data_IF_318086981891
#
_entry.id   IF_318086981891
#
_cell.length_a   1.000
_cell.length_b   1.000
_cell.length_c   1.000
_cell.angle_alpha   90.00
_cell.angle_beta   90.00
_cell.angle_gamma   90.00
#
_symmetry.space_group_name_H-M   'P 1'
#
loop_
_entity.id
_entity.type
_entity.pdbx_description
1 polymer ?
#
# COMPACT_ATOMS: atom_id res chain seq x y z
N UNK A 1 -83.54 -9.69 -96.73
CA UNK A 1 -83.09 -8.35 -97.07
C UNK A 1 -82.98 -7.58 -95.63
N UNK A 2 -82.63 -7.45 -94.93
CA UNK A 2 -81.77 -6.14 -93.73
C UNK A 2 -80.49 -5.83 -93.79
N UNK A 3 -80.11 -4.93 -93.49
CA UNK A 3 -78.54 -4.43 -93.84
C UNK A 3 -78.29 -4.40 -91.70
N UNK A 4 -77.24 -4.93 -91.52
CA UNK A 4 -76.56 -4.32 -90.39
C UNK A 4 -76.06 -2.91 -90.61
N UNK A 5 -76.75 -2.28 -89.34
CA UNK A 5 -76.09 -0.94 -88.76
C UNK A 5 -75.10 -1.25 -87.46
N UNK A 6 -73.93 -1.97 -87.52
CA UNK A 6 -73.10 -2.01 -86.49
C UNK A 6 -72.88 -0.37 -86.31
N UNK A 7 -73.33 0.37 -85.55
CA UNK A 7 -72.41 1.50 -85.33
C UNK A 7 -71.08 1.39 -84.37
N UNK A 8 -70.23 1.61 -84.67
CA UNK A 8 -68.39 1.33 -84.11
C UNK A 8 -68.97 2.10 -82.97
N UNK A 9 -69.55 3.16 -82.46
CA UNK A 9 -69.68 3.49 -80.92
C UNK A 9 -70.24 2.50 -79.76
N UNK A 10 -71.13 1.81 -80.17
CA UNK A 10 -71.68 0.67 -79.52
C UNK A 10 -70.47 -0.60 -78.86
N UNK A 11 -69.60 -0.64 -79.64
CA UNK A 11 -68.52 -1.62 -80.20
C UNK A 11 -67.26 -1.32 -79.24
N UNK A 12 -67.01 0.28 -78.88
CA UNK A 12 -66.13 1.51 -78.31
C UNK A 12 -66.46 1.16 -76.76
N UNK A 13 -68.10 1.14 -76.64
CA UNK A 13 -68.53 1.40 -75.17
C UNK A 13 -68.21 -0.42 -74.71
N UNK A 14 -68.73 -1.00 -75.67
CA UNK A 14 -68.65 -2.77 -75.02
C UNK A 14 -67.37 -2.92 -74.76
N UNK A 15 -65.95 -2.51 -75.40
CA UNK A 15 -64.73 -2.97 -75.09
C UNK A 15 -64.04 -1.47 -74.13
N UNK A 16 -64.78 -0.71 -74.28
CA UNK A 16 -64.40 0.11 -72.99
C UNK A 16 -65.14 -0.75 -71.16
N UNK A 17 -66.37 -1.09 -71.58
CA UNK A 17 -66.91 -2.14 -70.18
C UNK A 17 -66.07 -3.15 -70.14
N UNK A 18 -65.77 -4.04 -71.63
CA UNK A 18 -64.61 -5.19 -70.94
C UNK A 18 -63.15 -5.10 -70.30
N UNK A 19 -62.85 -4.05 -70.71
CA UNK A 19 -61.61 -3.16 -70.23
C UNK A 19 -61.64 -2.69 -68.85
N UNK A 20 -62.65 -2.08 -68.20
CA UNK A 20 -62.79 -1.71 -67.20
C UNK A 20 -63.37 -2.53 -66.15
N UNK A 21 -63.69 -3.98 -66.34
CA UNK A 21 -64.16 -5.06 -65.91
C UNK A 21 -62.71 -6.04 -65.93
N UNK A 22 -62.01 -6.33 -66.42
CA UNK A 22 -60.67 -6.84 -66.69
C UNK A 22 -60.08 -6.04 -65.44
N UNK A 23 -59.95 -4.69 -65.52
CA UNK A 23 -59.26 -3.99 -65.16
C UNK A 23 -59.28 -4.02 -63.40
N UNK A 24 -60.88 -3.91 -62.93
CA UNK A 24 -61.45 -4.07 -61.57
C UNK A 24 -60.92 -5.23 -61.05
N UNK A 25 -60.72 -6.56 -61.82
CA UNK A 25 -60.47 -8.25 -61.39
C UNK A 25 -59.38 -7.83 -61.25
N UNK A 26 -58.89 -7.72 -62.08
CA UNK A 26 -57.33 -7.63 -61.76
C UNK A 26 -56.42 -7.10 -60.74
N UNK A 27 -57.15 -6.07 -60.03
CA UNK A 27 -56.90 -4.99 -59.13
C UNK A 27 -57.59 -5.68 -58.34
N UNK A 28 -58.89 -5.94 -57.96
CA UNK A 28 -59.21 -7.33 -56.50
C UNK A 28 -58.53 -8.52 -56.79
N UNK A 29 -57.77 -8.91 -57.75
CA UNK A 29 -56.70 -10.11 -57.31
C UNK A 29 -55.82 -9.73 -57.10
N UNK A 30 -55.22 -8.61 -57.15
CA UNK A 30 -53.54 -7.65 -56.66
C UNK A 30 -54.13 -7.35 -55.58
N UNK A 31 -55.04 -6.99 -54.89
CA UNK A 31 -55.50 -6.25 -53.56
C UNK A 31 -55.37 -7.58 -52.79
N UNK A 32 -56.06 -8.77 -53.13
CA UNK A 32 -56.25 -9.89 -52.39
C UNK A 32 -55.22 -10.70 -52.25
N UNK A 33 -54.05 -10.96 -53.38
CA UNK A 33 -52.88 -11.33 -53.00
C UNK A 33 -51.60 -10.31 -52.07
N UNK A 34 -51.72 -8.86 -51.81
CA UNK A 34 -51.68 -7.66 -51.22
C UNK A 34 -51.60 -8.53 -50.03
N UNK A 35 -52.41 -8.34 -49.54
CA UNK A 35 -53.66 -8.68 -48.01
C UNK A 35 -53.10 -10.07 -47.72
N UNK A 36 -52.97 -11.42 -48.56
CA UNK A 36 -52.15 -12.33 -48.10
C UNK A 36 -51.04 -12.39 -47.65
N UNK A 37 -49.68 -11.15 -48.74
CA UNK A 37 -48.61 -10.81 -48.38
C UNK A 37 -48.75 -9.91 -47.21
N UNK A 38 -48.99 -9.81 -46.98
CA UNK A 38 -49.35 -8.36 -45.48
C UNK A 38 -49.23 -9.34 -44.39
N UNK A 39 -50.52 -10.04 -44.35
CA UNK A 39 -50.44 -10.69 -43.05
C UNK A 39 -49.04 -12.12 -42.91
N UNK A 40 -48.69 -12.52 -44.40
CA UNK A 40 -46.98 -13.64 -44.27
C UNK A 40 -46.14 -12.41 -43.54
N UNK A 41 -46.15 -11.63 -43.90
CA UNK A 41 -44.88 -10.63 -43.25
C UNK A 41 -45.30 -10.51 -41.93
N UNK A 42 -46.92 -9.70 -41.62
CA UNK A 42 -46.63 -9.69 -40.20
C UNK A 42 -46.43 -10.82 -39.34
N UNK A 43 -46.90 -12.54 -39.77
CA UNK A 43 -46.82 -13.45 -39.11
C UNK A 43 -45.51 -13.95 -38.81
N UNK A 44 -44.43 -13.33 -40.25
CA UNK A 44 -42.89 -13.61 -39.92
C UNK A 44 -42.11 -12.47 -38.90
N UNK A 45 -42.66 -11.54 -38.76
CA UNK A 45 -41.95 -10.44 -37.90
C UNK A 45 -42.54 -10.61 -36.40
N UNK A 46 -43.92 -11.39 -36.04
CA UNK A 46 -44.19 -11.69 -35.25
C UNK A 46 -43.13 -12.91 -34.80
N UNK A 47 -43.14 -14.03 -35.62
CA UNK A 47 -42.57 -15.48 -34.95
C UNK A 47 -40.70 -14.80 -34.73
N UNK A 48 -40.27 -13.54 -35.87
CA UNK A 48 -38.61 -13.02 -35.83
C UNK A 48 -38.37 -12.02 -33.99
N UNK A 49 -39.65 -11.40 -34.06
CA UNK A 49 -39.56 -10.82 -32.46
C UNK A 49 -39.96 -11.53 -31.32
N UNK A 50 -40.49 -13.49 -31.02
CA UNK A 50 -40.65 -14.12 -30.47
C UNK A 50 -39.18 -14.66 -30.35
N UNK A 51 -38.64 -15.20 -31.15
CA UNK A 51 -37.22 -15.53 -31.65
C UNK A 51 -35.77 -14.54 -30.80
N UNK A 52 -36.01 -13.22 -31.13
CA UNK A 52 -35.60 -11.87 -30.26
C UNK A 52 -35.86 -12.24 -28.95
N UNK A 53 -36.82 -12.07 -28.14
CA UNK A 53 -36.96 -12.00 -27.30
C UNK A 53 -36.38 -13.36 -26.20
N UNK A 54 -36.51 -14.65 -27.40
CA UNK A 54 -35.95 -15.97 -26.57
C UNK A 54 -34.74 -15.98 -26.31
N UNK A 55 -33.67 -15.59 -27.02
CA UNK A 55 -32.52 -15.04 -27.37
C UNK A 55 -31.73 -14.03 -26.38
N UNK A 56 -32.55 -12.98 -25.78
CA UNK A 56 -32.67 -12.44 -25.27
C UNK A 56 -32.35 -13.09 -23.67
N UNK A 57 -33.35 -13.94 -23.86
CA UNK A 57 -33.31 -14.52 -22.10
C UNK A 57 -32.59 -15.43 -21.98
N UNK A 58 -32.12 -16.04 -23.39
CA UNK A 58 -31.51 -17.25 -23.19
C UNK A 58 -29.98 -16.48 -22.75
N UNK A 59 -29.55 -15.08 -23.33
CA UNK A 59 -28.30 -14.80 -22.84
C UNK A 59 -28.49 -14.39 -21.47
N UNK A 60 -29.12 -13.49 -21.01
CA UNK A 60 -29.15 -13.00 -19.54
C UNK A 60 -29.07 -14.35 -18.59
N UNK A 61 -29.43 -15.84 -18.83
CA UNK A 61 -29.56 -16.87 -18.28
C UNK A 61 -28.25 -17.63 -18.30
N UNK A 62 -27.06 -17.29 -19.54
CA UNK A 62 -25.82 -17.88 -19.64
C UNK A 62 -25.27 -16.69 -18.61
N UNK A 63 -25.48 -15.37 -18.92
CA UNK A 63 -24.54 -14.22 -18.00
C UNK A 63 -24.92 -14.60 -16.18
N UNK A 64 -25.92 -15.34 -16.19
CA UNK A 64 -26.36 -15.53 -14.78
C UNK A 64 -26.11 -16.95 -14.24
N UNK A 65 -25.74 -18.09 -15.06
CA UNK A 65 -25.13 -19.36 -15.10
C UNK A 65 -23.52 -19.27 -15.08
N UNK A 66 -23.02 -17.96 -15.22
CA UNK A 66 -21.53 -17.49 -15.38
C UNK A 66 -20.80 -17.36 -14.32
N UNK A 67 -22.07 -16.08 -13.75
CA UNK A 67 -21.72 -15.99 -12.26
C UNK A 67 -21.46 -16.55 -10.73
N UNK A 68 -22.48 -17.30 -11.41
CA UNK A 68 -22.71 -18.86 -10.33
C UNK A 68 -21.69 -19.67 -10.27
N UNK A 69 -21.21 -20.11 -11.47
CA UNK A 69 -20.19 -20.65 -11.75
C UNK A 69 -18.77 -20.04 -10.97
N UNK A 70 -18.61 -19.13 -11.01
CA UNK A 70 -17.55 -17.95 -10.86
C UNK A 70 -18.03 -18.05 -9.01
N UNK A 71 -18.67 -17.90 -8.90
CA UNK A 71 -19.32 -17.93 -7.02
C UNK A 71 -18.65 -19.64 -6.76
N UNK A 72 -19.21 -20.37 -7.38
CA UNK A 72 -19.10 -21.74 -6.90
C UNK A 72 -17.67 -21.72 -7.03
N UNK A 73 -16.77 -21.83 -7.77
CA UNK A 73 -15.11 -21.28 -7.59
C UNK A 73 -14.62 -21.03 -6.47
N UNK A 74 -15.14 -19.53 -6.28
CA UNK A 74 -14.83 -18.96 -5.20
C UNK A 74 -14.85 -19.65 -3.89
N UNK A 75 -16.03 -19.81 -3.55
CA UNK A 75 -16.51 -21.00 -2.63
C UNK A 75 -15.30 -22.32 -2.33
N UNK A 76 -15.21 -23.03 -3.27
CA UNK A 76 -14.38 -24.21 -3.69
C UNK A 76 -13.08 -23.97 -3.13
N UNK A 77 -12.52 -22.52 -3.52
CA UNK A 77 -11.14 -21.99 -3.57
C UNK A 77 -10.65 -21.84 -1.69
N UNK A 78 -11.95 -21.34 -1.51
CA UNK A 78 -12.24 -20.70 0.14
C UNK A 78 -12.27 -21.91 0.95
N UNK A 79 -12.84 -23.11 0.81
CA UNK A 79 -12.95 -24.21 1.17
C UNK A 79 -11.72 -25.23 1.34
N UNK A 80 -10.96 -25.07 0.15
CA UNK A 80 -9.63 -25.75 -0.08
C UNK A 80 -8.95 -25.08 0.87
N UNK A 81 -9.09 -23.38 0.90
CA UNK A 81 -8.09 -22.86 2.13
C UNK A 81 -8.48 -23.30 3.26
N UNK A 82 -9.39 -23.41 3.44
CA UNK A 82 -9.79 -23.40 4.98
C UNK A 82 -9.61 -24.80 5.28
N UNK A 83 -9.79 -25.99 4.90
CA UNK A 83 -8.86 -27.22 4.77
C UNK A 83 -7.96 -27.12 5.00
N UNK A 84 -7.19 -26.31 4.56
CA UNK A 84 -5.28 -26.48 4.57
C UNK A 84 -4.97 -25.88 6.00
N UNK A 85 -5.58 -24.90 6.01
CA UNK A 85 -5.32 -23.70 7.14
C UNK A 85 -5.20 -24.99 8.72
N UNK A 86 -7.09 -25.54 8.63
CA UNK A 86 -6.96 -26.29 9.67
C UNK A 86 -6.51 -27.77 9.84
N UNK A 87 -5.56 -28.25 8.80
CA UNK A 87 -4.52 -29.38 8.67
C UNK A 87 -3.45 -28.52 9.29
N UNK A 88 -2.58 -27.41 8.94
CA UNK A 88 -1.77 -26.68 9.42
C UNK A 88 -2.09 -26.11 10.65
N UNK A 89 -3.18 -25.60 11.33
CA UNK A 89 -3.47 -25.32 12.93
C UNK A 89 -3.27 -26.58 13.50
N UNK A 90 -4.00 -27.94 13.24
CA UNK A 90 -3.76 -29.57 13.78
C UNK A 90 -2.77 -29.81 13.78
N UNK A 91 -1.98 -29.47 12.95
CA UNK A 91 -0.57 -30.30 13.02
C UNK A 91 0.26 -29.17 13.98
N UNK A 92 0.25 -27.85 13.93
CA UNK A 92 1.05 -26.61 14.97
C UNK A 92 0.38 -26.36 16.32
N UNK A 93 -0.94 -27.19 16.51
CA UNK A 93 -1.95 -26.84 18.23
C UNK A 93 -0.79 -28.35 18.91
N UNK A 94 -0.87 -29.33 18.49
CA UNK A 94 0.47 -30.43 18.49
C UNK A 94 1.49 -29.80 19.92
N UNK A 95 1.92 -29.19 18.65
CA UNK A 95 3.48 -28.56 18.91
C UNK A 95 3.39 -27.30 20.11
N UNK A 96 2.55 -25.97 19.82
CA UNK A 96 1.68 -24.85 20.69
C UNK A 96 1.24 -25.13 22.07
N UNK A 97 1.02 -26.44 22.45
CA UNK A 97 0.47 -26.63 23.86
C UNK A 97 1.54 -26.78 24.86
N UNK A 98 3.10 -26.59 24.62
CA UNK A 98 4.40 -26.86 25.22
C UNK A 98 4.44 -25.67 25.76
N UNK A 99 4.41 -24.32 24.71
CA UNK A 99 5.15 -23.64 25.19
C UNK A 99 3.99 -21.92 25.68
N UNK A 100 3.23 -22.25 26.38
CA UNK A 100 2.43 -21.92 27.45
C UNK A 100 3.03 -20.74 28.35
N UNK A 101 4.43 -20.15 28.05
CA UNK A 101 5.07 -18.96 28.83
C UNK A 101 5.75 -17.90 28.42
N UNK A 102 4.75 -17.08 28.72
CA UNK A 102 4.42 -15.61 28.65
C UNK A 102 3.88 -15.07 27.44
N UNK A 103 3.24 -13.86 27.40
CA UNK A 103 3.02 -13.40 26.14
C UNK A 103 3.64 -12.45 25.12
N UNK A 104 4.01 -12.57 23.76
CA UNK A 104 4.97 -12.03 22.74
C UNK A 104 5.05 -10.97 22.75
N UNK A 105 6.42 -10.24 22.57
CA UNK A 105 6.62 -9.04 22.63
C UNK A 105 6.02 -7.96 21.38
N UNK A 106 5.85 -8.63 20.32
CA UNK A 106 5.20 -8.23 19.13
C UNK A 106 5.22 -8.99 18.08
N UNK A 107 4.28 -9.18 17.18
CA UNK A 107 4.17 -10.31 16.31
C UNK A 107 5.01 -9.45 15.09
N UNK A 108 5.97 -10.46 14.16
CA UNK A 108 6.51 -10.32 13.13
C UNK A 108 5.43 -10.29 11.63
N UNK A 109 5.72 -9.71 10.78
CA UNK A 109 4.46 -9.33 9.57
C UNK A 109 5.14 -9.17 8.37
N UNK A 110 5.62 -10.22 7.85
CA UNK A 110 6.20 -9.67 6.00
C UNK A 110 4.90 -9.79 5.34
N UNK A 111 4.61 -8.54 4.54
CA UNK A 111 4.00 -8.24 3.48
C UNK A 111 4.42 -8.44 2.29
N UNK A 112 3.57 -9.67 1.78
CA UNK A 112 4.15 -10.24 0.57
C UNK A 112 2.82 -10.56 -0.37
N UNK A 113 3.50 -10.37 -1.89
CA UNK A 113 2.62 -10.85 -2.94
C UNK A 113 2.70 -11.74 -4.27
N UNK A 114 3.78 -11.11 -4.93
CA UNK A 114 3.98 -12.21 -6.27
C UNK A 114 5.65 -12.05 -6.29
N UNK A 115 6.50 -11.31 -5.19
CA UNK A 115 8.13 -11.64 -5.53
C UNK A 115 8.62 -13.14 -4.82
N UNK A 116 8.08 -14.10 -5.26
CA UNK A 116 8.77 -15.59 -4.40
C UNK A 116 10.26 -15.41 -3.52
N UNK A 117 10.92 -15.03 -4.84
CA UNK A 117 12.43 -14.58 -4.82
C UNK A 117 12.97 -13.51 -3.20
N UNK A 118 12.82 -12.68 -3.55
CA UNK A 118 12.42 -11.40 -2.62
C UNK A 118 12.35 -12.02 -1.35
N UNK A 119 10.71 -12.64 -0.79
CA UNK A 119 10.05 -13.05 -0.33
C UNK A 119 11.32 -13.83 0.58
N UNK A 120 11.67 -14.97 -0.09
CA UNK A 120 12.76 -16.16 0.27
C UNK A 120 14.06 -15.00 0.82
N UNK A 121 14.28 -13.98 0.10
CA UNK A 121 15.70 -13.00 0.74
C UNK A 121 15.06 -12.82 1.95
N UNK A 122 14.09 -12.22 2.23
CA UNK A 122 13.52 -11.51 3.59
C UNK A 122 13.50 -12.19 4.65
N UNK A 123 12.76 -13.37 4.32
CA UNK A 123 12.96 -14.64 5.11
C UNK A 123 13.59 -14.89 6.15
N UNK A 124 14.96 -15.66 4.60
CA UNK A 124 16.22 -16.16 5.33
C UNK A 124 17.10 -15.02 6.53
N UNK A 125 16.91 -13.53 6.13
CA UNK A 125 17.24 -12.36 6.27
C UNK A 125 16.82 -12.46 8.05
N UNK A 126 15.53 -12.50 8.56
CA UNK A 126 15.16 -12.67 9.67
C UNK A 126 15.13 -13.75 10.86
N UNK A 127 15.33 -15.43 10.33
CA UNK A 127 15.26 -16.32 11.06
C UNK A 127 16.64 -16.05 11.20
N UNK A 128 18.11 -15.44 10.26
CA UNK A 128 19.18 -15.49 11.26
C UNK A 128 18.83 -15.21 12.22
N UNK A 129 18.21 -14.16 12.89
CA UNK A 129 18.57 -13.53 14.18
C UNK A 129 17.18 -13.94 14.91
N UNK A 130 15.73 -14.31 14.18
CA UNK A 130 14.56 -14.39 14.72
C UNK A 130 14.44 -15.95 15.48
N UNK A 131 14.94 -17.00 15.08
CA UNK A 131 14.97 -18.14 15.68
C UNK A 131 15.52 -18.47 17.00
N UNK A 132 16.43 -17.76 17.73
CA UNK A 132 16.72 -17.49 19.02
C UNK A 132 16.10 -17.09 20.12
N UNK A 133 14.75 -16.35 19.37
CA UNK A 133 13.71 -15.31 20.08
C UNK A 133 12.34 -15.27 19.52
N UNK A 134 12.18 -17.03 18.75
CA UNK A 134 10.83 -17.10 18.30
C UNK A 134 9.51 -16.95 19.23
N UNK A 135 9.67 -17.36 20.39
CA UNK A 135 8.76 -17.46 21.48
C UNK A 135 8.02 -15.58 21.26
N UNK A 136 9.15 -14.71 21.57
CA UNK A 136 8.98 -13.42 21.85
C UNK A 136 8.19 -12.95 20.53
N UNK A 137 8.83 -13.14 19.21
CA UNK A 137 8.42 -12.69 18.11
C UNK A 137 8.10 -13.84 16.99
N UNK A 138 6.55 -14.18 17.27
CA UNK A 138 6.16 -15.07 16.33
C UNK A 138 6.32 -14.77 14.86
N UNK A 139 6.46 -15.34 13.78
CA UNK A 139 6.66 -14.43 12.85
C UNK A 139 5.34 -14.92 11.54
N UNK A 140 5.01 -14.58 11.53
CA UNK A 140 4.06 -14.44 10.08
C UNK A 140 4.40 -14.29 8.45
N UNK A 141 3.71 -14.54 7.39
CA UNK A 141 3.37 -13.99 6.01
C UNK A 141 2.47 -13.87 5.91
N UNK A 142 1.86 -12.51 5.39
CA UNK A 142 0.92 -12.17 5.09
C UNK A 142 1.13 -11.91 3.39
N UNK A 143 0.50 -12.83 2.74
CA UNK A 143 0.46 -12.95 1.13
C UNK A 143 -1.02 -11.87 0.53
N UNK A 144 -0.83 -11.02 -0.23
CA UNK A 144 -2.05 -10.13 -1.13
C UNK A 144 -1.72 -11.17 -2.39
N UNK A 145 -3.20 -11.57 -2.55
CA UNK A 145 -3.50 -12.50 -3.82
C UNK A 145 -2.85 -13.78 -4.04
N UNK A 146 -3.37 -14.58 -5.39
CA UNK A 146 -3.19 -16.18 -5.53
C UNK A 146 -1.74 -16.46 -5.66
N UNK A 147 -0.77 -15.85 -5.93
CA UNK A 147 0.52 -16.16 -6.46
C UNK A 147 0.66 -17.49 -5.99
N UNK A 148 1.01 -18.96 -6.52
CA UNK A 148 1.60 -20.02 -6.14
C UNK A 148 2.68 -20.29 -5.06
N UNK A 149 3.95 -19.16 -5.74
CA UNK A 149 5.19 -19.43 -5.62
C UNK A 149 5.28 -18.86 -4.44
N UNK A 150 4.77 -17.56 -4.43
CA UNK A 150 5.17 -17.07 -2.81
C UNK A 150 4.25 -18.00 -1.47
N UNK A 151 2.82 -18.48 -1.88
CA UNK A 151 2.14 -19.25 -0.99
C UNK A 151 3.21 -20.60 -1.07
N UNK A 152 3.63 -21.22 -1.87
CA UNK A 152 4.56 -22.81 -1.89
C UNK A 152 6.13 -22.21 -0.89
N UNK A 153 6.53 -20.93 -1.24
CA UNK A 153 7.88 -20.04 -0.10
C UNK A 153 7.50 -19.96 0.94
N UNK A 154 6.40 -19.65 1.10
CA UNK A 154 6.25 -19.28 2.64
C UNK A 154 5.90 -20.19 3.58
N UNK A 155 4.84 -21.58 2.97
CA UNK A 155 5.20 -22.77 3.71
C UNK A 155 5.99 -23.86 3.48
N UNK A 156 7.06 -23.45 3.00
CA UNK A 156 8.75 -24.30 3.23
C UNK A 156 9.04 -23.74 4.23
N UNK A 157 9.29 -22.68 4.96
CA UNK A 157 9.35 -22.71 6.20
C UNK A 157 8.34 -23.20 7.74
N UNK A 158 9.06 -24.39 8.18
CA UNK A 158 8.15 -24.84 9.51
C UNK A 158 7.92 -22.99 10.48
N UNK A 159 9.05 -22.73 10.93
CA UNK A 159 8.78 -21.30 11.43
C UNK A 159 7.68 -20.46 11.35
N UNK A 160 7.32 -20.33 10.33
CA UNK A 160 6.23 -18.92 9.56
C UNK A 160 4.80 -19.38 9.70
N UNK A 161 4.09 -18.83 9.95
CA UNK A 161 2.57 -18.83 10.22
C UNK A 161 2.42 -18.11 8.88
N UNK A 162 1.37 -18.91 7.85
CA UNK A 162 0.89 -18.46 6.62
C UNK A 162 -0.06 -18.06 6.61
N UNK A 163 -0.84 -16.41 6.37
CA UNK A 163 -1.86 -15.89 6.07
C UNK A 163 -1.84 -15.49 4.36
N UNK A 164 -3.29 -15.18 4.09
CA UNK A 164 -3.55 -15.34 2.51
C UNK A 164 -4.74 -14.61 2.46
N UNK A 165 -4.19 -13.22 2.17
CA UNK A 165 -5.30 -12.01 1.94
C UNK A 165 -6.25 -12.06 0.19
N UNK A 166 -6.96 -12.78 -0.20
CA UNK A 166 -7.93 -12.55 -1.23
C UNK A 166 -9.08 -11.91 -1.21
N UNK A 167 -8.77 -10.38 -2.34
CA UNK A 167 -10.02 -9.52 -2.34
C UNK A 167 -9.83 -9.38 -4.18
N UNK A 168 -11.02 -10.20 -4.29
CA UNK A 168 -11.71 -9.96 -5.70
C UNK A 168 -12.65 -8.75 -6.31
N UNK A 169 -12.54 -8.09 -5.39
CA UNK A 169 -13.56 -6.36 -5.25
C UNK A 169 -12.77 -5.69 -6.42
N UNK A 170 -13.80 -5.19 -7.63
CA UNK A 170 -12.73 -4.22 -8.05
C UNK A 170 -12.20 -3.14 -7.31
N UNK A 171 -11.37 -2.52 -7.82
CA UNK A 171 -10.78 -0.85 -7.28
C UNK A 171 -10.93 -0.29 -8.03
N UNK A 172 -12.05 0.59 -7.68
CA UNK A 172 -12.34 2.27 -8.50
C UNK A 172 -11.02 3.02 -7.30
N UNK A 173 -11.00 3.74 -8.41
CA UNK A 173 -9.88 4.68 -7.89
C UNK A 173 -10.65 6.11 -7.28
N UNK A 174 -10.29 7.19 -6.57
CA UNK A 174 -11.02 8.28 -6.24
C UNK A 174 -10.78 8.91 -7.07
N UNK A 175 -9.58 9.18 -7.80
CA UNK A 175 -9.40 10.12 -8.93
C UNK A 175 -8.90 9.18 -10.31
N UNK A 176 -8.94 10.09 -11.09
CA UNK A 176 -8.70 9.72 -12.36
C UNK A 176 -6.77 9.74 -12.54
N UNK A 177 -5.93 8.95 -12.82
CA UNK A 177 -4.64 8.58 -12.90
C UNK A 177 -3.73 7.73 -11.61
N UNK A 178 -4.50 7.70 -10.43
CA UNK A 178 -3.93 6.96 -9.39
C UNK A 178 -3.77 5.65 -9.67
N UNK A 179 -2.66 5.44 -9.22
CA UNK A 179 -2.50 3.63 -9.42
C UNK A 179 -2.90 2.96 -8.49
N UNK A 180 -3.99 1.48 -8.92
CA UNK A 180 -4.60 0.47 -8.68
C UNK A 180 -4.07 0.40 -7.09
N UNK A 181 -2.10 -0.57 -7.81
CA UNK A 181 -1.58 -0.93 -6.46
C UNK A 181 -1.91 -0.33 -5.66
N UNK A 182 -1.20 1.16 -5.54
CA UNK A 182 -1.65 1.69 -3.96
C UNK A 182 -2.95 1.31 -3.25
N UNK A 183 -3.89 0.63 -4.04
CA UNK A 183 -5.23 0.64 -3.38
C UNK A 183 -5.24 -0.64 -2.76
N UNK A 184 -4.76 -1.51 -3.65
CA UNK A 184 -4.41 -3.31 -2.96
C UNK A 184 -3.92 -3.19 -1.95
N UNK A 185 -2.39 -2.32 -2.06
CA UNK A 185 -1.12 -2.30 -0.59
C UNK A 185 -2.40 -1.80 0.90
N UNK A 186 -3.04 -1.00 0.19
CA UNK A 186 -3.26 -0.40 1.70
C UNK A 186 -4.62 -1.06 2.13
N UNK A 187 -5.92 -1.86 1.59
CA UNK A 187 -6.87 -2.88 1.72
C UNK A 187 -5.86 -4.05 2.03
N UNK A 188 -4.38 -4.41 0.99
CA UNK A 188 -3.88 -5.82 2.53
C UNK A 188 -3.60 -5.59 3.84
N UNK A 189 -2.65 -4.08 4.10
CA UNK A 189 -2.22 -3.72 4.98
C UNK A 189 -3.33 -3.65 6.45
N UNK A 190 -4.33 -3.06 5.40
CA UNK A 190 -5.83 -3.31 6.87
C UNK A 190 -6.17 -4.32 7.45
N UNK A 191 -6.03 -5.68 6.41
CA UNK A 191 -6.62 -6.55 6.54
C UNK A 191 -5.63 -7.48 7.24
N UNK A 192 -4.25 -7.70 7.07
CA UNK A 192 -3.54 -7.96 7.73
C UNK A 192 -3.17 -7.84 9.18
N UNK A 193 -3.31 -6.38 9.49
CA UNK A 193 -3.11 -5.86 11.03
C UNK A 193 -4.23 -5.89 11.78
N UNK A 194 -6.02 -6.22 11.10
CA UNK A 194 -6.83 -6.45 11.47
C UNK A 194 -6.68 -8.24 11.69
N UNK A 195 -5.79 -8.85 11.13
CA UNK A 195 -6.27 -10.25 11.22
C UNK A 195 -5.04 -10.41 12.50
N UNK A 196 -4.15 -9.97 12.92
CA UNK A 196 -3.06 -9.44 13.80
C UNK A 196 -3.32 -9.24 15.03
N UNK A 197 -4.09 -8.09 14.97
CA UNK A 197 -4.46 -7.27 16.40
C UNK A 197 -5.79 -7.94 17.00
N UNK A 198 -6.88 -8.29 16.26
CA UNK A 198 -8.20 -8.53 16.59
C UNK A 198 -8.02 -10.19 16.97
N UNK A 199 -8.10 -10.86 15.57
CA UNK A 199 -8.00 -12.11 15.61
C UNK A 199 -7.15 -13.20 16.04
N UNK A 200 -5.69 -12.57 16.33
CA UNK A 200 -4.51 -13.16 16.93
C UNK A 200 -4.44 -12.64 18.28
N UNK A 201 -5.02 -11.20 18.61
CA UNK A 201 -5.01 -10.62 19.29
C UNK A 201 -3.47 -10.45 20.32
N UNK A 202 -2.67 -9.74 19.16
CA UNK A 202 -1.41 -9.18 19.32
C UNK A 202 -1.23 -7.67 19.98
N UNK A 203 -0.56 -7.40 21.14
CA UNK A 203 -0.36 -6.33 21.61
C UNK A 203 0.26 -5.14 20.73
N UNK A 204 0.92 -5.50 19.97
CA UNK A 204 2.13 -4.78 19.38
C UNK A 204 2.39 -5.93 17.94
N UNK A 205 2.38 -5.28 16.55
CA UNK A 205 3.16 -5.85 15.43
C UNK A 205 4.63 -5.28 15.46
N UNK A 206 5.28 -5.31 14.64
CA UNK A 206 6.67 -5.35 13.63
C UNK A 206 6.02 -5.67 12.16
N UNK A 207 5.47 -4.43 10.97
CA UNK A 207 5.82 -4.44 9.87
C UNK A 207 6.93 -4.61 9.15
N UNK A 208 7.53 -5.42 8.44
CA UNK A 208 8.62 -5.67 7.19
C UNK A 208 7.88 -6.13 5.61
N UNK A 209 8.19 -5.72 5.04
CA UNK A 209 7.97 -5.49 3.18
C UNK A 209 8.24 -6.97 2.56
N UNK A 210 8.68 -7.86 1.68
CA UNK A 210 8.91 -8.85 1.36
C UNK A 210 10.29 -8.55 0.33
N UNK A 211 10.81 -7.10 0.47
CA UNK A 211 11.94 -6.75 -0.25
C UNK A 211 13.26 -6.20 0.97
N UNK A 212 13.17 -6.78 2.66
CA UNK A 212 13.87 -6.14 3.18
C UNK A 212 14.94 -7.28 3.96
N UNK A 213 15.85 -6.80 4.37
CA UNK A 213 16.86 -7.32 5.37
C UNK A 213 17.11 -6.58 6.64
N UNK A 214 17.28 -7.20 7.37
CA UNK A 214 17.19 -7.02 8.41
C UNK A 214 18.68 -6.98 9.99
N UNK A 215 19.26 -5.82 10.47
CA UNK A 215 19.95 -6.26 11.08
C UNK A 215 19.91 -6.78 12.46
N UNK A 216 21.92 -7.44 12.74
CA UNK A 216 21.63 -8.15 13.80
C UNK A 216 21.49 -7.50 15.04
N UNK A 217 21.13 -6.68 15.48
CA UNK A 217 20.42 -5.91 16.66
C UNK A 217 19.22 -5.64 16.55
N UNK A 218 18.15 -5.92 15.16
CA UNK A 218 16.81 -5.40 15.05
C UNK A 218 15.97 -5.69 16.37
N UNK A 219 15.81 -7.37 16.49
CA UNK A 219 15.15 -7.81 18.00
C UNK A 219 15.22 -7.07 18.78
N UNK A 220 17.01 -6.73 19.18
CA UNK A 220 16.79 -6.12 21.05
C UNK A 220 16.85 -4.92 20.37
N UNK A 221 16.86 -4.49 19.22
CA UNK A 221 16.41 -2.71 19.35
C UNK A 221 14.59 -2.44 19.37
N UNK A 222 13.69 -3.53 19.00
CA UNK A 222 12.25 -3.44 18.77
C UNK A 222 11.92 -3.68 20.56
N UNK A 223 12.32 -4.47 21.36
CA UNK A 223 12.50 -4.70 22.52
C UNK A 223 12.45 -3.87 23.14
N UNK A 224 13.94 -2.72 23.80
CA UNK A 224 13.80 -1.70 23.93
C UNK A 224 12.61 -0.84 23.52
N UNK A 225 12.55 -0.47 22.29
CA UNK A 225 11.62 0.82 21.48
C UNK A 225 9.95 0.53 22.01
N UNK A 226 9.33 -1.13 22.76
CA UNK A 226 7.93 -1.77 22.89
C UNK A 226 8.25 -0.44 24.53
N UNK A 227 9.06 -0.71 25.12
CA UNK A 227 9.13 0.32 26.28
C UNK A 227 8.99 1.26 26.62
N UNK A 228 9.17 2.02 25.47
CA UNK A 228 8.82 3.48 24.91
C UNK A 228 7.73 3.80 24.51
N UNK A 229 7.26 3.02 23.47
CA UNK A 229 6.13 3.13 22.67
C UNK A 229 4.89 2.74 24.05
N UNK A 230 5.01 1.83 25.02
CA UNK A 230 4.12 1.60 26.12
C UNK A 230 4.26 3.23 27.26
N UNK A 231 5.02 3.42 27.34
CA UNK A 231 5.09 4.79 28.46
C UNK A 231 4.88 6.02 28.02
N UNK A 232 5.30 6.34 26.93
CA UNK A 232 5.14 7.16 25.85
C UNK A 232 4.24 7.20 24.79
N UNK A 233 2.69 8.09 25.45
CA UNK A 233 1.90 8.34 24.29
C UNK A 233 1.95 9.19 23.04
N UNK A 234 3.18 10.48 23.44
CA UNK A 234 3.55 11.24 22.39
C UNK A 234 4.36 10.15 21.37
N UNK A 235 4.35 9.13 21.32
CA UNK A 235 4.82 8.05 20.10
C UNK A 235 4.28 7.12 19.60
N UNK A 236 4.34 7.47 18.25
CA UNK A 236 3.07 6.52 17.47
C UNK A 236 3.78 5.94 17.42
N UNK A 237 4.81 5.52 16.53
CA UNK A 237 5.53 4.16 16.36
C UNK A 237 6.91 4.44 16.25
N UNK A 238 7.54 3.15 16.40
CA UNK A 238 9.26 2.72 16.09
C UNK A 238 9.46 2.49 14.71
N UNK A 239 10.38 2.71 13.85
CA UNK A 239 10.89 2.41 12.72
C UNK A 239 12.57 2.27 12.84
N UNK A 240 12.50 1.07 12.07
CA UNK A 240 14.26 0.91 11.96
C UNK A 240 14.67 1.39 10.84
N UNK A 241 14.37 2.80 10.25
CA UNK A 241 14.36 3.30 8.98
C UNK A 241 14.76 4.69 9.67
N UNK A 242 15.87 5.11 8.67
CA UNK A 242 16.11 6.55 8.14
C UNK A 242 16.24 7.06 7.38
N UNK A 243 15.73 7.83 6.37
CA UNK A 243 15.47 8.19 5.01
C UNK A 243 16.84 9.09 4.02
N UNK A 244 17.21 9.88 5.25
CA UNK A 244 18.79 9.94 5.34
C UNK A 244 20.13 9.09 5.45
N UNK A 245 19.83 7.68 5.91
CA UNK A 245 20.88 6.45 6.71
C UNK A 245 21.91 6.38 5.48
N UNK A 246 22.03 7.13 4.40
CA UNK A 246 23.38 6.54 3.13
C UNK A 246 24.66 6.37 4.36
N UNK A 247 25.17 5.78 4.01
CA UNK A 247 26.41 5.28 4.26
C UNK A 247 27.63 6.74 4.75
N UNK A 248 27.31 7.78 3.88
CA UNK A 248 27.98 8.91 3.93
C UNK A 248 27.41 9.82 5.26
N UNK A 249 26.14 9.63 5.75
CA UNK A 249 25.33 10.60 6.27
C UNK A 249 25.05 9.59 7.62
N UNK A 250 25.49 8.76 8.01
CA UNK A 250 25.53 8.15 9.45
C UNK A 250 26.95 7.74 10.29
N UNK A 251 26.98 7.69 11.41
CA UNK A 251 28.14 7.17 11.86
C UNK A 251 28.00 5.84 13.02
N UNK A 252 27.03 6.55 14.10
CA UNK A 252 26.62 6.06 15.16
C UNK A 252 25.28 4.97 15.54
N UNK A 253 26.07 3.75 15.65
CA UNK A 253 24.93 2.77 15.93
C UNK A 253 24.19 3.17 16.98
N UNK A 254 24.29 4.05 18.21
CA UNK A 254 23.77 3.74 18.81
C UNK A 254 23.11 5.06 19.60
N UNK A 255 22.88 5.98 18.48
CA UNK A 255 21.80 7.20 18.46
C UNK A 255 20.61 6.54 17.59
N UNK A 256 19.33 7.05 18.47
CA UNK A 256 18.54 6.96 18.00
C UNK A 256 18.03 8.62 18.28
N UNK A 257 16.93 9.00 17.60
CA UNK A 257 15.87 10.32 17.79
C UNK A 257 14.41 10.31 17.31
N UNK A 258 13.97 10.96 17.98
CA UNK A 258 12.48 10.77 17.60
C UNK A 258 12.28 12.15 16.20
N UNK A 259 11.08 11.77 15.35
CA UNK A 259 10.82 12.53 14.34
C UNK A 259 9.39 12.79 14.44
N UNK A 260 8.92 13.69 13.37
CA UNK A 260 7.98 14.67 13.42
C UNK A 260 7.49 13.27 11.55
N UNK A 261 8.28 13.15 10.77
CA UNK A 261 8.05 12.12 9.66
C UNK A 261 7.79 10.70 10.20
N UNK A 262 7.10 10.22 9.36
CA UNK A 262 6.95 8.79 9.43
C UNK A 262 7.62 8.07 8.63
N UNK A 263 8.68 7.11 9.14
CA UNK A 263 9.77 6.79 7.47
C UNK A 263 8.90 5.27 7.10
N UNK A 264 8.17 4.75 7.91
CA UNK A 264 7.91 3.34 7.31
C UNK A 264 9.07 2.10 7.57
N UNK A 265 8.80 1.27 6.75
CA UNK A 265 9.99 0.63 6.35
C UNK A 265 10.69 -0.48 7.26
N UNK A 266 9.81 -0.94 8.06
CA UNK A 266 10.31 -1.90 9.27
C UNK A 266 9.41 -1.34 10.63
N UNK A 267 8.51 -1.18 11.09
CA UNK A 267 8.31 -0.49 11.94
C UNK A 267 7.07 -1.03 12.85
N UNK A 268 6.90 -0.51 14.04
CA UNK A 268 6.69 -1.46 15.67
C UNK A 268 5.28 -0.65 15.49
N UNK A 269 3.70 -1.30 15.76
CA UNK A 269 2.75 -0.21 15.70
C UNK A 269 1.77 -1.18 17.07
N UNK A 270 1.56 -0.33 17.90
CA UNK A 270 0.64 -0.82 19.22
C UNK A 270 -0.76 -0.94 18.83
N UNK A 271 -1.46 -1.83 19.43
CA UNK A 271 -2.50 -1.88 19.04
C UNK A 271 -3.82 -1.17 19.54
N UNK A 272 -3.31 -0.11 20.60
CA UNK A 272 -4.56 0.92 20.59
C UNK A 272 -4.08 2.19 19.56
N UNK A 273 -3.14 2.30 18.97
CA UNK A 273 -3.06 2.77 18.00
C UNK A 273 -3.88 2.71 16.77
N UNK A 274 -3.52 1.02 16.51
CA UNK A 274 -4.65 0.50 15.22
C UNK A 274 -6.27 0.94 15.54
N UNK A 275 -6.58 0.58 16.46
CA UNK A 275 -8.14 0.68 16.95
C UNK A 275 -8.60 1.94 16.94
N UNK A 276 -7.30 3.06 16.75
CA UNK A 276 -7.66 4.21 16.28
C UNK A 276 -7.27 4.69 14.85
N UNK A 277 -6.89 3.85 14.06
CA UNK A 277 -6.48 4.02 12.41
C UNK A 277 -7.92 3.21 11.79
N UNK A 278 -7.64 1.95 12.51
CA UNK A 278 -8.46 1.14 10.94
C UNK A 278 -9.58 1.38 10.79
N UNK A 279 -10.85 2.05 12.08
CA UNK A 279 -11.92 2.62 11.84
C UNK A 279 -12.10 3.69 10.42
N UNK A 280 -10.80 4.59 10.59
CA UNK A 280 -10.76 5.42 9.34
C UNK A 280 -9.66 5.37 8.26
N UNK A 281 -8.76 3.92 8.17
CA UNK A 281 -8.07 3.68 7.17
C UNK A 281 -8.49 3.99 6.03
N UNK A 282 -7.72 4.51 5.40
CA UNK A 282 -7.76 5.02 3.80
C UNK A 282 -7.70 4.12 2.86
N UNK A 283 -8.40 4.48 1.60
CA UNK A 283 -8.51 3.62 0.62
C UNK A 283 -7.38 3.40 -0.53
N UNK A 284 -6.11 3.94 -0.13
CA UNK A 284 -5.05 3.57 -0.85
C UNK A 284 -3.88 4.80 -0.15
N UNK A 285 -2.58 4.88 -0.97
CA UNK A 285 -1.58 5.75 -0.07
C UNK A 285 -1.46 5.65 1.10
N UNK A 286 -1.80 4.63 2.09
CA UNK A 286 -1.52 4.89 3.80
C UNK A 286 -0.76 5.13 4.40
N UNK A 287 0.24 5.04 3.92
CA UNK A 287 1.94 6.05 4.54
C UNK A 287 1.69 7.36 4.48
N UNK A 288 1.55 7.96 3.11
CA UNK A 288 1.52 9.50 3.01
C UNK A 288 0.07 9.62 3.75
N UNK A 289 -0.78 9.06 4.28
CA UNK A 289 -1.96 9.26 4.84
C UNK A 289 -1.60 9.30 6.13
N UNK A 290 -0.50 8.69 6.81
CA UNK A 290 -0.35 8.42 8.26
C UNK A 290 0.53 9.36 8.27
N UNK A 291 1.00 10.52 7.51
CA UNK A 291 2.20 11.14 7.57
C UNK A 291 0.75 12.87 8.09
N UNK A 292 -0.47 12.78 7.57
CA UNK A 292 -0.74 13.45 8.02
C UNK A 292 -1.20 14.37 9.32
N UNK A 293 -1.37 15.29 9.86
CA UNK A 293 -1.20 15.96 11.10
C UNK A 293 -2.52 15.56 11.75
N UNK A 294 -3.44 14.92 10.96
CA UNK A 294 -5.00 14.95 11.59
C UNK A 294 -5.02 12.95 12.13
N UNK A 295 -3.92 12.42 11.44
CA UNK A 295 -4.01 11.32 11.97
C UNK A 295 -3.02 10.88 13.22
N UNK A 296 -1.39 11.99 12.54
CA UNK A 296 -0.65 11.50 13.77
C UNK A 296 -0.92 11.95 14.78
N UNK A 297 -1.83 13.32 14.51
CA UNK A 297 -2.20 14.30 16.05
C UNK A 297 -0.86 14.80 16.40
N UNK A 298 0.46 14.99 15.88
CA UNK A 298 1.20 15.63 16.47
C UNK A 298 2.31 14.39 17.05
N UNK A 299 1.78 13.27 17.48
CA UNK A 299 2.76 12.21 18.15
C UNK A 299 3.88 12.14 16.76
N UNK A 300 4.67 11.45 17.29
CA UNK A 300 6.45 11.24 16.85
C UNK A 300 6.58 9.70 16.66
N UNK A 301 7.79 9.93 15.73
CA UNK A 301 8.56 8.19 15.85
C UNK A 301 9.85 8.28 16.11
N UNK A 302 9.80 7.22 16.51
CA UNK A 302 11.18 7.15 16.44
C UNK A 302 11.80 6.49 15.90
N UNK A 303 13.60 6.40 15.23
CA UNK A 303 14.32 6.21 14.54
C UNK A 303 15.80 6.07 14.69
N UNK A 304 16.54 5.04 14.01
CA UNK A 304 17.76 5.26 14.06
C UNK A 304 18.69 6.23 13.55
N UNK A 305 19.63 6.35 13.89
CA UNK A 305 20.81 7.07 12.88
C UNK A 305 21.12 5.86 12.12
N UNK A 306 21.59 4.68 12.16
CA UNK A 306 22.04 3.80 11.29
C UNK A 306 20.56 2.55 11.10
N UNK A 307 20.26 2.62 10.26
CA UNK A 307 19.04 1.55 9.29
C UNK A 307 19.32 0.69 10.22
N UNK A 308 17.76 -0.22 10.53
CA UNK A 308 18.23 -1.30 11.03
C UNK A 308 17.33 -2.38 10.06
N UNK A 309 16.82 -2.24 9.32
CA UNK A 309 16.53 -2.76 7.52
C UNK A 309 17.08 -1.88 6.39
N UNK A 310 17.29 -2.72 5.55
CA UNK A 310 18.01 -2.27 4.41
C UNK A 310 16.83 -2.67 3.31
N UNK A 311 16.47 -2.06 2.60
CA UNK A 311 15.53 -2.35 1.15
C UNK A 311 16.23 -2.90 -0.07
N UNK A 312 16.24 -4.04 -0.55
CA UNK A 312 16.89 -4.50 -1.84
C UNK A 312 15.69 -4.56 -2.71
N UNK A 313 14.68 -4.08 -2.77
CA UNK A 313 13.72 -3.75 -3.89
C UNK A 313 13.79 -2.89 -5.02
N UNK A 314 14.28 -3.06 -5.78
CA UNK A 314 14.36 -2.64 -7.15
C UNK A 314 13.77 -2.18 -7.58
N UNK A 315 12.78 -3.17 -7.50
CA UNK A 315 11.34 -3.22 -8.69
C UNK A 315 10.41 -3.70 -8.00
N UNK A 316 8.98 -2.92 -7.85
CA UNK A 316 7.89 -2.23 -7.17
C UNK A 316 6.60 -1.81 -8.04
N UNK A 317 6.13 -1.43 -7.01
CA UNK A 317 4.65 -0.92 -7.42
C UNK A 317 4.94 0.84 -7.98
N UNK A 318 5.96 0.99 -7.24
CA UNK A 318 6.89 2.90 -7.44
C UNK A 318 7.87 3.33 -8.80
N UNK A 319 7.87 1.78 -9.59
CA UNK A 319 9.24 1.51 -10.85
C UNK A 319 10.08 1.87 -10.47
N UNK A 320 10.94 1.79 -9.34
CA UNK A 320 12.21 2.20 -8.85
C UNK A 320 12.61 3.16 -8.53
N UNK A 321 11.39 4.02 -8.47
CA UNK A 321 11.92 5.77 -8.39
C UNK A 321 11.94 5.88 -7.09
N UNK A 322 13.18 6.73 -6.73
CA UNK A 322 14.60 7.20 -5.47
C UNK A 322 15.26 5.73 -5.60
N UNK A 323 15.15 4.41 -5.97
CA UNK A 323 16.28 3.31 -5.21
C UNK A 323 17.27 3.63 -5.43
N UNK A 324 17.78 4.11 -6.99
CA UNK A 324 19.99 3.81 -7.10
C UNK A 324 20.29 5.60 -5.96
N UNK A 325 19.27 6.34 -6.13
CA UNK A 325 20.22 7.28 -5.13
C UNK A 325 19.70 7.33 -4.10
N UNK A 326 18.77 6.79 -3.45
CA UNK A 326 18.42 7.17 -1.95
C UNK A 326 18.19 5.76 -1.28
N UNK A 327 17.45 4.78 -1.86
CA UNK A 327 17.44 3.29 -1.03
C UNK A 327 18.64 2.40 -0.90
N UNK A 328 19.37 2.02 -2.35
CA UNK A 328 20.31 1.42 -2.68
C UNK A 328 21.35 1.98 -1.59
N UNK A 329 22.08 3.34 -1.44
CA UNK A 329 23.28 3.10 -0.87
C UNK A 329 23.11 3.33 1.02
N UNK A 330 21.47 2.92 1.36
CA UNK A 330 21.63 3.30 2.65
C UNK A 330 22.31 1.90 3.93
N UNK A 331 22.88 2.31 4.83
CA UNK A 331 23.64 1.73 5.46
C UNK A 331 22.68 0.34 6.48
N UNK A 332 22.92 -0.57 6.14
CA UNK A 332 22.24 -1.63 7.19
C UNK A 332 23.26 -1.69 8.74
N UNK A 333 22.94 -1.68 9.20
CA UNK A 333 23.57 -1.81 10.97
C UNK A 333 24.60 -3.23 10.89
N UNK A 334 25.91 -3.21 10.80
CA UNK A 334 26.55 -4.24 11.63
C UNK A 334 26.66 -4.61 12.66
N UNK A 335 26.35 -3.42 13.84
CA UNK A 335 27.01 -3.69 15.16
C UNK A 335 25.95 -4.20 16.10
N UNK A 336 26.38 -5.30 16.77
CA UNK A 336 25.47 -5.58 17.84
C UNK A 336 25.13 -4.32 19.44
N UNK A 337 24.03 -4.01 19.26
CA UNK A 337 23.63 -2.94 20.35
C UNK A 337 22.92 -3.49 21.22
N UNK A 338 23.54 -3.61 22.63
CA UNK A 338 23.22 -4.24 24.12
C UNK A 338 22.33 -3.10 24.47
N UNK A 339 21.05 -3.09 23.93
CA UNK A 339 19.99 -2.15 24.10
C UNK A 339 19.03 -2.08 25.30
N UNK A 340 19.63 -3.34 26.00
CA UNK A 340 19.04 -3.36 27.20
C UNK A 340 19.83 -2.87 28.88
N UNK A 341 20.96 -2.70 28.43
CA UNK A 341 22.08 -1.96 29.11
C UNK A 341 21.85 -0.42 29.02
N UNK A 342 21.01 0.14 27.72
CA UNK A 342 20.95 1.49 27.11
C UNK A 342 20.12 2.32 28.06
N UNK A 343 20.43 3.78 28.66
CA UNK A 343 19.68 4.73 29.09
C UNK A 343 18.64 5.40 27.85
N UNK A 344 17.44 4.75 27.56
CA UNK A 344 16.58 5.18 26.82
C UNK A 344 15.49 6.09 27.12
N UNK A 345 15.67 6.70 28.43
CA UNK A 345 15.15 7.82 28.94
C UNK A 345 15.30 9.38 28.17
N UNK A 346 16.02 9.09 27.82
CA UNK A 346 16.54 10.72 27.05
C UNK A 346 15.63 11.00 25.61
N UNK A 347 14.62 9.77 25.30
CA UNK A 347 13.84 9.78 24.52
C UNK A 347 12.37 9.98 24.74
N UNK A 348 12.48 9.52 26.13
CA UNK A 348 10.40 10.19 26.77
C UNK A 348 10.37 12.21 26.17
N UNK A 349 9.43 11.91 25.65
CA UNK A 349 8.92 13.86 25.29
C UNK A 349 9.90 14.72 26.15
N UNK A 350 9.46 14.70 27.27
CA UNK A 350 9.89 15.67 28.54
C UNK A 350 11.26 16.44 28.48
N UNK A 351 12.33 14.77 27.78
CA UNK A 351 13.64 14.65 28.31
C UNK A 351 14.15 14.99 26.60
N UNK A 352 13.31 14.60 25.54
CA UNK A 352 13.91 14.60 24.27
C UNK A 352 14.00 15.99 23.76
N UNK A 353 13.19 16.73 23.86
CA UNK A 353 13.10 18.50 23.48
C UNK A 353 14.29 19.14 24.16
N UNK A 354 14.83 18.40 25.85
CA UNK A 354 15.50 19.59 26.01
C UNK A 354 17.12 18.76 25.33
N UNK A 355 17.56 17.52 25.39
CA UNK A 355 18.43 17.01 25.05
C UNK A 355 18.59 17.17 23.57
N UNK A 356 17.58 17.47 22.83
CA UNK A 356 17.83 17.34 21.30
C UNK A 356 18.30 18.96 21.37
N UNK A 357 17.84 20.15 21.97
CA UNK A 357 17.82 21.45 21.97
C UNK A 357 19.30 21.97 23.14
N UNK A 358 19.75 20.99 23.61
CA UNK A 358 21.36 21.17 23.91
C UNK A 358 22.49 20.84 22.30
N UNK A 359 21.81 19.74 22.12
CA UNK A 359 23.06 19.46 21.10
C UNK A 359 22.79 20.25 19.94
N UNK A 360 21.65 21.14 19.37
CA UNK A 360 21.67 22.03 18.39
C UNK A 360 22.35 23.61 18.73
N UNK A 361 22.13 23.62 19.94
CA UNK A 361 22.53 24.84 20.16
C UNK A 361 24.23 24.83 20.55
N UNK A 362 24.72 23.76 20.62
CA UNK A 362 26.30 23.83 20.31
C UNK A 362 26.88 23.60 19.16
N UNK A 363 26.12 23.64 18.10
CA UNK A 363 26.46 23.66 16.78
C UNK A 363 26.83 24.79 16.58
N UNK A 364 27.98 25.35 15.32
CA UNK A 364 28.55 26.55 15.07
C UNK A 364 27.49 26.71 14.06
N UNK A 365 27.41 27.93 13.76
CA UNK A 365 26.20 28.36 12.94
C UNK A 365 27.30 28.69 12.00
N UNK A 366 26.25 28.46 10.42
CA UNK A 366 26.72 28.54 9.37
C UNK A 366 25.73 29.27 8.06
N UNK A 367 26.45 29.91 7.43
CA UNK A 367 25.64 30.90 6.89
C UNK A 367 25.79 31.10 5.20
N UNK A 368 25.39 31.38 4.66
CA UNK A 368 26.18 32.05 3.07
C UNK A 368 25.78 31.11 2.03
N UNK A 369 26.47 30.80 1.25
CA UNK A 369 26.69 30.10 -0.11
C UNK A 369 28.28 28.93 0.22
N UNK A 370 28.06 27.85 -0.81
CA UNK A 370 29.31 26.73 -0.60
C UNK A 370 29.24 26.72 0.81
N UNK A 371 27.94 26.04 1.43
CA UNK A 371 27.60 25.21 2.55
C UNK A 371 28.33 23.84 3.12
N UNK A 372 28.34 23.14 1.87
CA UNK A 372 29.82 21.66 1.97
C UNK A 372 31.00 22.45 1.94
N UNK A 373 31.23 22.82 1.41
CA UNK A 373 32.84 23.77 1.51
C UNK A 373 33.10 24.38 2.58
N UNK A 374 31.84 25.38 3.11
CA UNK A 374 32.65 25.51 4.54
C UNK A 374 32.21 24.54 5.70
N UNK A 375 31.25 23.84 5.59
CA UNK A 375 30.56 22.90 6.99
C UNK A 375 32.41 21.63 6.97
N UNK A 376 32.56 21.36 5.80
CA UNK A 376 34.37 20.68 5.57
C UNK A 376 35.43 21.06 6.46
N UNK A 377 35.39 22.11 6.31
CA UNK A 377 36.54 23.35 7.20
C UNK A 377 36.24 23.72 8.47
N UNK A 378 34.84 23.41 9.26
CA UNK A 378 34.72 23.82 10.65
C UNK A 378 34.96 22.61 11.48
N UNK A 379 35.71 22.42 12.62
CA UNK A 379 35.59 21.16 13.83
C UNK A 379 34.55 21.34 14.83
N UNK A 380 33.98 20.04 14.68
CA UNK A 380 32.45 20.58 15.40
C UNK A 380 31.60 20.32 14.57
N UNK A 381 30.00 19.94 15.31
CA UNK A 381 28.73 20.33 14.54
C UNK A 381 28.67 21.87 14.16
N UNK A 382 27.48 21.62 13.48
CA UNK A 382 27.31 22.64 12.36
C UNK A 382 25.91 23.38 12.15
N UNK A 383 24.95 24.15 12.54
CA UNK A 383 23.75 24.08 12.11
C UNK A 383 23.51 25.66 10.88
N UNK A 384 22.87 25.10 10.32
CA UNK A 384 22.64 25.68 8.45
C UNK A 384 21.04 25.73 9.00
N UNK A 385 20.44 27.47 9.34
CA UNK A 385 19.47 28.16 8.92
C UNK A 385 18.86 27.50 7.70
N UNK A 386 17.66 27.76 7.65
CA UNK A 386 16.82 27.69 6.37
C UNK A 386 15.40 28.57 6.36
N UNK A 387 15.50 29.20 5.41
CA UNK A 387 14.54 30.49 5.51
C UNK A 387 12.78 29.50 4.98
N UNK A 388 12.33 28.95 4.05
CA UNK A 388 11.60 27.86 3.63
C UNK A 388 11.55 26.69 3.01
N UNK A 389 10.58 25.99 2.06
CA UNK A 389 10.59 24.81 1.44
C UNK A 389 11.72 24.89 0.32
N UNK A 390 11.60 26.16 -0.47
CA UNK A 390 12.80 25.89 -1.71
C UNK A 390 13.91 26.55 -1.14
N UNK A 391 14.40 26.86 -0.17
CA UNK A 391 15.90 26.75 0.58
C UNK A 391 16.15 25.71 1.13
N UNK A 392 15.28 25.16 1.96
CA UNK A 392 15.53 23.81 2.28
C UNK A 392 15.85 22.69 1.17
N UNK A 393 15.28 22.45 0.36
CA UNK A 393 15.44 22.01 -0.95
C UNK A 393 17.03 21.83 -1.49
N UNK A 394 17.16 23.19 -1.93
CA UNK A 394 18.57 23.70 -2.06
C UNK A 394 19.67 23.54 -1.75
N UNK A 395 19.25 23.38 -0.59
CA UNK A 395 20.81 23.17 0.94
C UNK A 395 20.50 21.70 0.84
N UNK A 396 19.49 20.86 0.99
CA UNK A 396 19.04 19.18 1.16
C UNK A 396 20.10 18.89 -0.26
N UNK A 397 19.89 19.47 -1.23
CA UNK A 397 20.26 19.26 -2.72
C UNK A 397 22.35 19.16 -2.37
N UNK A 398 22.31 20.29 -2.05
CA UNK A 398 24.11 20.42 -2.20
C UNK A 398 24.36 19.60 -0.99
N UNK A 399 23.64 19.07 -0.13
CA UNK A 399 24.55 17.99 0.71
C UNK A 399 24.35 16.70 0.04
N UNK A 400 23.17 16.46 -0.68
CA UNK A 400 22.75 15.00 -1.37
C UNK A 400 22.37 14.34 -0.39
N UNK A 401 21.10 15.47 0.45
CA UNK A 401 20.12 14.36 1.21
C UNK A 401 18.58 14.55 0.96
N UNK A 402 17.57 13.97 1.17
CA UNK A 402 16.33 13.63 0.82
C UNK A 402 15.88 15.25 0.76
N UNK A 403 15.19 15.95 -0.21
CA UNK A 403 15.15 16.70 -0.62
C UNK A 403 13.35 16.89 -0.24
N UNK A 404 12.86 16.18 -0.07
CA UNK A 404 11.16 16.10 -0.62
C UNK A 404 10.34 16.35 0.80
N UNK A 405 9.26 16.37 1.17
CA UNK A 405 8.17 16.81 2.61
C UNK A 405 7.41 16.35 2.03
N UNK A 406 6.49 15.77 2.90
CA UNK A 406 5.16 15.44 2.93
C UNK A 406 4.30 16.29 4.38
N UNK A 407 3.13 16.97 4.08
CA UNK A 407 2.63 17.41 5.08
C UNK A 407 3.04 18.55 5.98
N UNK A 408 4.03 19.54 4.76
CA UNK A 408 4.94 20.44 5.70
C UNK A 408 6.15 19.87 6.02
N UNK A 409 6.61 18.44 6.79
CA UNK A 409 7.53 18.13 7.04
C UNK A 409 8.36 17.27 6.13
N UNK A 410 9.95 18.19 6.42
CA UNK A 410 10.71 17.41 6.03
C UNK A 410 11.38 16.02 6.18
N UNK A 411 11.76 15.00 5.37
CA UNK A 411 12.35 13.93 5.71
C UNK A 411 13.21 13.67 7.23
N UNK A 412 12.83 12.64 7.77
CA UNK A 412 13.74 13.02 9.59
C UNK A 412 13.49 13.90 10.36
N UNK A 413 13.24 14.76 9.88
CA UNK A 413 13.22 16.23 10.65
C UNK A 413 11.95 16.19 12.06
N UNK A 414 12.63 16.97 13.40
CA UNK A 414 11.64 16.82 14.84
C UNK A 414 11.98 18.51 14.86
N UNK A 415 10.79 18.59 15.06
CA UNK A 415 10.29 20.12 15.15
C UNK A 415 11.14 21.56 14.02
N UNK A 416 11.29 21.11 12.72
CA UNK A 416 11.34 20.98 11.43
C UNK A 416 13.02 21.37 11.34
N UNK A 417 13.72 20.35 12.38
CA UNK A 417 15.24 20.33 12.12
C UNK A 417 15.66 18.86 11.61
N UNK A 418 16.11 19.02 10.64
CA UNK A 418 16.60 17.64 9.60
C UNK A 418 18.22 17.25 10.32
N UNK A 419 18.76 16.32 11.05
CA UNK A 419 19.86 16.06 11.67
C UNK A 419 20.47 14.80 10.49
N UNK A 420 21.60 14.83 9.92
CA UNK A 420 22.18 13.69 9.59
C UNK A 420 24.00 13.90 9.77
N UNK A 421 24.90 13.30 9.51
CA UNK A 421 26.10 13.43 9.87
C UNK A 421 26.84 13.74 8.41
N UNK A 422 28.22 14.07 8.55
CA UNK A 422 29.21 14.39 7.29
C UNK A 422 30.79 14.12 7.75
N UNK A 423 31.32 13.75 6.85
CA UNK A 423 32.83 13.42 6.80
C UNK A 423 32.96 12.68 8.31
N UNK A 424 32.28 11.60 7.75
CA UNK A 424 31.89 10.62 9.15
C UNK A 424 31.74 10.99 10.62
N UNK A 425 31.86 11.70 11.73
CA UNK A 425 31.43 12.23 12.64
C UNK A 425 30.53 13.29 12.85
N UNK A 426 30.57 14.25 11.82
CA UNK A 426 30.16 15.59 12.44
C UNK A 426 28.44 15.76 12.19
N UNK A 427 27.53 16.29 12.85
CA UNK A 427 26.26 16.78 12.51
C UNK A 427 26.28 17.98 11.89
N UNK A 428 25.62 18.25 10.61
CA UNK A 428 24.83 18.66 10.07
C UNK A 428 23.43 19.02 10.56
N UNK A 429 22.95 20.37 11.40
CA UNK A 429 21.38 20.02 11.62
C UNK A 429 21.19 21.30 10.81
N UNK A 430 20.20 21.19 9.63
CA UNK A 430 19.30 21.89 8.90
C UNK A 430 18.35 22.48 9.83
N UNK A 431 18.11 23.74 10.40
CA UNK A 431 17.33 24.49 11.15
C UNK A 431 15.86 25.14 10.68
N UNK A 432 15.04 24.65 10.59
CA UNK A 432 14.14 25.60 9.78
C UNK A 432 13.16 27.33 11.15
N UNK A 433 12.64 27.65 10.40
CA UNK A 433 12.19 29.25 11.07
C UNK A 433 12.12 29.18 12.10
N UNK A 434 11.08 28.25 12.86
CA UNK A 434 10.39 28.22 13.88
C UNK A 434 11.30 27.22 14.90
N UNK A 435 12.07 26.73 14.34
CA UNK A 435 12.58 25.16 15.04
C UNK A 435 13.47 25.76 16.33
N UNK A 436 14.04 26.82 16.54
CA UNK A 436 14.28 26.85 17.75
C UNK A 436 13.43 27.59 18.69
N UNK A 437 12.82 28.62 18.44
CA UNK A 437 11.61 28.63 19.09
C UNK A 437 10.71 27.84 19.62
N UNK A 438 10.39 26.57 18.68
CA UNK A 438 9.76 25.32 19.22
C UNK A 438 10.98 24.10 20.19
N UNK A 439 11.84 24.75 20.07
CA UNK A 439 13.05 23.93 20.87
C UNK A 439 13.05 24.61 22.07
N UNK A 440 12.90 25.63 22.49
CA UNK A 440 12.98 26.88 23.71
C UNK A 440 14.35 27.04 23.98
N UNK A 441 15.32 27.30 22.58
CA UNK A 441 16.72 27.96 22.08
C UNK A 441 16.37 29.68 22.10
N UNK A 442 16.56 30.21 23.05
CA UNK A 442 16.54 31.67 22.61
C UNK A 442 17.16 32.29 21.77
N UNK A 443 17.19 32.91 20.37
CA UNK A 443 17.97 33.27 20.12
C UNK A 443 18.82 34.70 20.16
N UNK A 444 19.90 33.85 20.52
CA UNK A 444 21.15 35.37 21.48
C UNK A 444 22.29 36.04 20.44
#
# INVERSE_FOLDING_TARGET
MAKFFCDFRFLLLIAAGAFIYIQMRLFATQSEYSDRLAVAVESENHCTNQLRLLIDQISMQQERIVSLEDERNRREQECGQLKALVQDLERKGVQRLIDKVQAPVAAVVVMACNRADYLERTIKSILKYQTSVASKYPLFVSQDGPDPNVKRKALSYDQVSYMQHLDYERVETERPGELIAYYKIARHYKWALDELFYKHNFSRVIILEDDMEIAPDFFSYFEAAADLLDKDRSIMAVSSWNDNGQKQFVHDPYALYRSDFFPGLGWMLARNTWDELSPKWPKAYWDDWLRLKENHKGRQFIRPEVCRTYNFGEHGSSMGQFFKQYLEPIKLNDVLVDWKSRDLSYLMEENYVKYFADIVKKAKPLHGRDLVLKASNIGGDVCVKYEDQRDFERIASEFGIFEEWKDGVPRTAYKGVVVFRYQKSRRIFLVGPNSLEQLGIEDS
#
